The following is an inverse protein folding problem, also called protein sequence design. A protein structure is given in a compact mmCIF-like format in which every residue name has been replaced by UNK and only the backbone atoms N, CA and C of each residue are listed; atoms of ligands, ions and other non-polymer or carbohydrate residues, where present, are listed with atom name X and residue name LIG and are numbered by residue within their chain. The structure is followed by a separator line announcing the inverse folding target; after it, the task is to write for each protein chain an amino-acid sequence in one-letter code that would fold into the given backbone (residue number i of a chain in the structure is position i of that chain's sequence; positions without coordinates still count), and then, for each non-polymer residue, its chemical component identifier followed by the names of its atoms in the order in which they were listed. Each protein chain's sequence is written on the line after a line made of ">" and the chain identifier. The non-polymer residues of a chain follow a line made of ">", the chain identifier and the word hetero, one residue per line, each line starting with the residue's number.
data_IF_882230123390
#
_entry.id   IF_882230123390
#
_cell.length_a   1.000
_cell.length_b   1.000
_cell.length_c   1.000
_cell.angle_alpha   90.00
_cell.angle_beta   90.00
_cell.angle_gamma   90.00
#
_symmetry.space_group_name_H-M   'P 1'
#
loop_
_entity.id
_entity.type
_entity.pdbx_description
1 polymer ?
#
# COMPACT_ATOMS: atom_id res chain seq x y z
N UNK A 1 -11.74 -51.63 -64.36
CA UNK A 1 -12.03 -50.13 -64.52
C UNK A 1 -11.07 -49.62 -63.18
N UNK A 2 -10.44 -48.30 -63.16
CA UNK A 2 -9.49 -47.63 -62.37
C UNK A 2 -8.68 -48.31 -61.33
N UNK A 3 -7.13 -48.48 -61.08
CA UNK A 3 -7.00 -46.88 -61.71
C UNK A 3 -6.69 -45.96 -60.39
N UNK A 4 -6.14 -45.59 -59.57
CA UNK A 4 -5.67 -44.96 -58.51
C UNK A 4 -3.93 -45.26 -57.59
N UNK A 5 -3.26 -44.22 -57.98
CA UNK A 5 -1.89 -43.63 -57.30
C UNK A 5 -2.07 -42.05 -57.05
N UNK A 6 -1.54 -42.58 -55.99
CA UNK A 6 -0.70 -40.55 -55.07
C UNK A 6 -1.64 -40.57 -53.87
N UNK A 7 -1.41 -39.89 -53.07
CA UNK A 7 0.03 -39.21 -52.60
C UNK A 7 0.13 -39.34 -51.29
N UNK A 8 1.78 -39.14 -50.95
CA UNK A 8 2.32 -39.07 -49.41
C UNK A 8 1.73 -37.31 -49.12
N UNK A 9 1.29 -37.17 -48.00
CA UNK A 9 1.16 -36.70 -46.49
C UNK A 9 2.24 -35.47 -46.39
N UNK A 10 2.56 -34.82 -47.15
CA UNK A 10 3.78 -33.37 -46.98
C UNK A 10 2.90 -32.58 -46.32
N UNK A 11 2.97 -32.57 -44.58
CA UNK A 11 2.30 -31.68 -43.41
C UNK A 11 3.48 -30.79 -42.96
N UNK A 12 3.73 -29.61 -43.85
CA UNK A 12 4.60 -28.92 -43.79
C UNK A 12 4.32 -27.54 -42.57
N UNK A 13 4.30 -28.21 -41.16
CA UNK A 13 4.95 -27.33 -39.82
C UNK A 13 5.94 -26.38 -39.80
N UNK A 14 6.21 -24.99 -40.10
CA UNK A 14 6.95 -23.72 -40.38
C UNK A 14 7.52 -24.01 -38.79
N UNK A 15 8.73 -23.80 -38.58
CA UNK A 15 9.77 -23.60 -37.12
C UNK A 15 9.15 -22.24 -37.00
N UNK A 16 8.63 -22.52 -35.38
CA UNK A 16 8.57 -21.02 -34.85
C UNK A 16 9.85 -20.71 -34.50
N UNK A 17 10.29 -19.34 -35.43
CA UNK A 17 11.64 -18.44 -35.04
C UNK A 17 11.01 -17.43 -33.82
N UNK A 18 12.38 -17.81 -32.92
CA UNK A 18 12.62 -16.94 -32.14
C UNK A 18 11.58 -16.16 -31.76
N UNK A 19 11.02 -16.02 -30.85
CA UNK A 19 10.36 -15.73 -29.55
C UNK A 19 11.27 -14.55 -29.12
N UNK A 20 11.88 -13.84 -29.76
CA UNK A 20 12.67 -12.60 -28.88
C UNK A 20 11.91 -12.67 -27.64
N UNK A 21 12.81 -12.79 -26.69
CA UNK A 21 12.30 -12.71 -25.16
C UNK A 21 12.71 -10.82 -24.94
N UNK A 22 11.57 -10.86 -24.62
CA UNK A 22 11.36 -9.07 -24.85
C UNK A 22 12.46 -9.06 -23.50
N UNK A 23 13.42 -8.04 -23.05
CA UNK A 23 14.29 -7.68 -22.49
C UNK A 23 13.32 -7.54 -21.33
N UNK A 24 14.00 -8.01 -19.87
CA UNK A 24 13.31 -7.70 -18.34
C UNK A 24 13.25 -6.19 -18.23
N UNK A 25 12.39 -5.61 -18.16
CA UNK A 25 12.17 -3.94 -18.20
C UNK A 25 12.47 -3.98 -16.75
N UNK A 26 13.94 -3.32 -16.32
CA UNK A 26 14.77 -3.15 -15.55
C UNK A 26 13.14 -1.86 -15.04
N UNK A 27 12.65 -2.09 -13.83
CA UNK A 27 11.55 -1.40 -12.89
C UNK A 27 12.52 -0.27 -12.57
N UNK A 28 11.93 0.88 -12.77
CA UNK A 28 12.68 2.29 -12.67
C UNK A 28 13.29 2.49 -11.21
N UNK A 29 14.34 2.33 -10.41
CA UNK A 29 14.74 2.79 -9.18
C UNK A 29 13.97 3.42 -8.74
N UNK A 30 12.29 3.46 -8.39
CA UNK A 30 11.57 4.45 -7.84
C UNK A 30 12.78 5.20 -6.60
N UNK A 31 12.79 6.35 -6.82
CA UNK A 31 13.49 6.86 -5.90
C UNK A 31 13.04 7.40 -4.40
N UNK A 32 13.75 6.46 -3.50
CA UNK A 32 13.72 6.23 -2.29
C UNK A 32 12.83 7.39 -0.95
N UNK A 33 11.38 7.72 -1.42
CA UNK A 33 10.64 8.63 -0.87
C UNK A 33 10.57 8.56 0.49
N UNK A 34 11.58 9.00 1.22
CA UNK A 34 11.94 8.44 2.81
C UNK A 34 10.00 8.56 3.42
N UNK A 35 9.77 7.92 3.71
CA UNK A 35 8.56 6.93 4.63
C UNK A 35 8.48 7.99 5.88
N UNK A 36 6.82 8.07 6.17
CA UNK A 36 6.86 8.63 6.81
C UNK A 36 7.33 8.69 8.61
N UNK A 37 7.67 7.55 9.06
CA UNK A 37 8.01 7.56 10.00
C UNK A 37 9.48 7.97 9.98
N UNK A 38 10.39 7.42 8.78
CA UNK A 38 11.58 8.17 8.62
C UNK A 38 12.02 9.26 8.27
N UNK A 39 10.46 10.10 7.95
CA UNK A 39 10.70 11.65 8.01
C UNK A 39 10.33 12.85 9.41
N UNK A 40 9.83 11.88 9.97
CA UNK A 40 9.51 12.94 11.35
C UNK A 40 10.13 11.82 12.09
N UNK A 41 11.24 11.22 12.13
CA UNK A 41 11.75 10.38 13.14
C UNK A 41 12.27 11.04 14.31
N UNK A 42 12.63 12.28 14.08
CA UNK A 42 13.12 13.61 14.89
C UNK A 42 11.92 13.69 16.34
N UNK A 43 10.77 14.07 15.21
CA UNK A 43 9.79 14.53 15.92
C UNK A 43 8.99 13.39 16.51
N UNK A 44 8.56 12.50 16.08
CA UNK A 44 8.25 11.10 16.98
C UNK A 44 9.02 11.34 18.25
N UNK A 45 10.60 11.17 18.19
CA UNK A 45 11.13 10.71 19.45
C UNK A 45 11.45 11.89 20.27
N UNK A 46 11.21 12.96 19.64
CA UNK A 46 11.08 14.07 20.91
C UNK A 46 9.64 14.10 21.56
N UNK A 47 8.96 13.59 20.51
CA UNK A 47 7.09 13.63 21.18
C UNK A 47 6.43 14.83 20.46
N UNK A 48 7.05 15.47 20.11
CA UNK A 48 6.64 16.55 19.26
C UNK A 48 5.50 16.27 18.46
N UNK A 49 5.44 15.20 17.57
CA UNK A 49 4.38 15.05 16.74
C UNK A 49 4.03 13.97 17.75
N UNK A 50 2.49 13.80 17.76
CA UNK A 50 1.88 11.92 18.24
C UNK A 50 1.14 12.13 17.06
N UNK A 51 1.17 10.96 16.79
CA UNK A 51 0.36 9.80 15.82
C UNK A 51 -0.80 9.06 16.87
N UNK A 52 -1.92 9.32 16.94
CA UNK A 52 -3.33 8.35 17.07
C UNK A 52 -4.05 8.54 15.85
N UNK A 53 -4.49 6.76 15.24
CA UNK A 53 -5.48 6.42 14.63
C UNK A 53 -6.39 5.66 15.15
N UNK A 54 -7.31 6.60 15.62
CA UNK A 54 -8.52 5.09 16.02
C UNK A 54 -8.81 3.81 15.36
N UNK A 55 -9.26 3.06 16.14
CA UNK A 55 -9.37 1.62 15.38
C UNK A 55 -10.37 1.58 14.37
N UNK A 56 -11.73 2.47 14.43
CA UNK A 56 -12.49 2.01 12.96
C UNK A 56 -11.86 3.39 11.96
N UNK A 57 -10.91 3.90 12.26
CA UNK A 57 -10.69 4.68 11.11
C UNK A 57 -9.39 3.79 10.64
N UNK A 58 -8.71 3.04 11.20
CA UNK A 58 -7.75 2.28 10.82
C UNK A 58 -8.33 0.96 9.97
N UNK A 59 -9.70 0.28 10.47
CA UNK A 59 -10.27 -0.45 9.99
C UNK A 59 -10.65 0.27 8.13
N UNK A 60 -10.73 1.34 8.14
CA UNK A 60 -11.54 1.88 6.74
C UNK A 60 -10.42 1.75 5.91
N UNK A 61 -9.00 2.49 7.04
CA UNK A 61 -7.70 3.12 5.68
C UNK A 61 -7.40 0.84 5.25
N UNK A 62 -7.38 -0.23 5.81
CA UNK A 62 -7.52 -1.46 5.90
C UNK A 62 -8.15 -2.04 4.71
N UNK A 63 -9.36 -1.55 4.66
CA UNK A 63 -10.38 -1.71 3.32
C UNK A 63 -10.43 -0.85 2.50
N UNK A 64 -9.75 0.04 2.62
CA UNK A 64 -9.31 0.93 1.60
C UNK A 64 -7.77 0.36 0.57
N UNK A 65 -7.06 -0.65 1.49
CA UNK A 65 -5.95 -1.39 0.66
C UNK A 65 -6.70 -2.64 0.06
N UNK A 66 -7.41 -3.23 0.31
CA UNK A 66 -8.66 -4.39 -0.25
C UNK A 66 -9.19 -3.72 -1.61
N UNK A 67 -9.62 -2.42 -1.76
CA UNK A 67 -10.45 -2.05 -2.33
C UNK A 67 -9.66 -1.81 -3.77
N UNK A 68 -8.26 -1.58 -3.69
CA UNK A 68 -7.53 -1.06 -4.72
C UNK A 68 -6.12 -2.37 -4.73
N UNK A 69 -7.05 -3.05 -4.44
CA UNK A 69 -5.85 -4.69 -4.41
C UNK A 69 -6.60 -5.58 -5.29
N UNK A 70 -6.12 -6.21 -6.28
CA UNK A 70 -6.46 -7.68 -7.09
C UNK A 70 -6.35 -8.55 -6.13
N UNK A 71 -7.72 -8.89 -6.39
CA UNK A 71 -7.79 -10.46 -6.00
C UNK A 71 -7.77 -11.76 -6.65
N UNK A 72 -6.28 -12.71 -6.67
CA UNK A 72 -5.93 -13.10 -7.39
C UNK A 72 -6.33 -14.38 -7.05
N UNK A 73 -7.40 -14.85 -7.56
CA UNK A 73 -8.49 -16.21 -7.58
C UNK A 73 -7.59 -17.39 -7.75
N UNK A 74 -6.48 -17.52 -8.08
CA UNK A 74 -5.67 -18.67 -8.10
C UNK A 74 -4.63 -18.94 -6.84
N UNK A 75 -4.64 -18.10 -6.42
CA UNK A 75 -3.51 -17.77 -4.92
C UNK A 75 -4.57 -17.71 -3.90
N UNK A 76 -5.38 -17.16 -3.92
CA UNK A 76 -6.66 -16.64 -2.93
C UNK A 76 -6.00 -15.82 -1.79
N UNK A 77 -5.38 -14.49 -2.57
CA UNK A 77 -4.66 -14.03 -2.11
C UNK A 77 -4.77 -12.41 -2.35
N UNK A 78 -4.13 -11.06 -2.05
CA UNK A 78 -4.89 -10.35 -2.27
C UNK A 78 -2.99 -9.20 -3.16
N UNK A 79 -2.75 -9.28 -4.38
CA UNK A 79 -1.73 -9.31 -4.63
C UNK A 79 -0.82 -7.87 -4.55
N UNK A 80 -1.56 -6.92 -4.57
CA UNK A 80 -0.94 -5.67 -4.06
C UNK A 80 -0.57 -5.59 -2.22
N UNK A 81 -1.28 -6.23 -1.73
CA UNK A 81 -0.92 -6.08 0.28
C UNK A 81 -0.01 -7.26 0.01
N UNK A 82 -0.03 -8.59 -0.54
CA UNK A 82 1.26 -9.58 -0.56
C UNK A 82 2.83 -8.69 -0.78
N UNK A 83 2.32 -7.84 -2.18
CA UNK A 83 3.68 -6.82 -2.72
C UNK A 83 3.57 -6.08 -1.44
N UNK A 84 3.04 -5.42 -0.85
CA UNK A 84 3.16 -4.29 0.18
C UNK A 84 3.97 -4.41 0.88
N UNK A 85 3.44 -6.10 1.93
CA UNK A 85 4.05 -6.92 3.22
C UNK A 85 5.71 -7.16 2.90
N UNK A 86 6.02 -7.45 1.57
CA UNK A 86 7.30 -8.06 1.55
C UNK A 86 8.18 -6.23 1.25
N UNK A 87 8.00 -5.06 0.50
CA UNK A 87 8.30 -4.55 0.62
C UNK A 87 8.32 -3.31 1.93
N UNK A 88 7.55 -3.69 2.68
CA UNK A 88 7.45 -2.78 4.35
C UNK A 88 8.67 -3.46 4.93
N UNK A 89 8.76 -5.18 4.82
CA UNK A 89 9.38 -5.75 5.45
C UNK A 89 10.80 -5.30 5.16
N UNK A 90 11.16 -4.97 3.78
CA UNK A 90 12.79 -4.43 3.37
C UNK A 90 13.00 -3.02 3.44
N UNK A 91 12.02 -2.49 3.89
CA UNK A 91 12.00 -0.61 4.23
C UNK A 91 12.19 -0.52 5.64
N UNK A 92 11.17 -1.77 6.33
CA UNK A 92 11.61 -1.19 8.14
C UNK A 92 11.81 -2.52 9.09
N UNK A 93 12.35 -3.62 8.18
CA UNK A 93 13.00 -4.62 8.69
C UNK A 93 11.47 -5.64 9.39
N UNK A 94 11.70 -6.81 9.34
CA UNK A 94 10.76 -7.29 9.72
C UNK A 94 10.23 -7.50 11.33
N UNK A 95 11.28 -6.58 12.26
CA UNK A 95 10.94 -6.18 13.63
C UNK A 95 9.60 -4.89 13.70
N UNK A 96 9.22 -4.73 12.31
CA UNK A 96 8.06 -3.67 12.17
C UNK A 96 6.70 -3.83 12.03
N UNK A 97 6.95 -5.64 11.88
CA UNK A 97 5.58 -6.62 11.57
C UNK A 97 4.55 -6.95 13.16
N UNK A 98 5.33 -6.28 14.09
CA UNK A 98 5.09 -6.95 15.59
C UNK A 98 3.75 -6.62 15.72
N UNK A 99 2.77 -7.16 16.42
CA UNK A 99 1.57 -7.01 16.81
C UNK A 99 0.97 -7.31 18.29
N UNK A 100 0.48 -6.94 18.93
CA UNK A 100 0.10 -7.70 20.70
C UNK A 100 -0.71 -8.95 19.92
N UNK A 101 -0.86 -9.51 20.32
CA UNK A 101 -1.56 -11.13 20.88
C UNK A 101 -2.70 -10.68 21.26
N UNK A 102 -3.71 -11.54 20.83
CA UNK A 102 -5.27 -11.86 21.23
C UNK A 102 -5.40 -11.58 22.64
N UNK A 103 -4.48 -12.36 23.81
CA UNK A 103 -4.15 -12.33 24.94
C UNK A 103 -3.61 -11.10 25.59
N UNK A 104 -4.42 -10.65 26.50
CA UNK A 104 -3.81 -9.39 27.10
C UNK A 104 -2.74 -9.33 27.75
N UNK A 105 -2.00 -10.73 28.04
CA UNK A 105 -0.88 -10.64 28.44
C UNK A 105 0.58 -10.89 27.86
N UNK A 106 0.64 -10.90 26.61
CA UNK A 106 1.75 -11.40 25.61
C UNK A 106 2.78 -10.58 25.01
N UNK A 107 3.60 -10.87 24.70
CA UNK A 107 4.93 -9.60 24.15
C UNK A 107 4.90 -9.98 22.67
N UNK A 108 4.67 -8.66 21.70
CA UNK A 108 4.62 -8.43 20.72
C UNK A 108 4.96 -9.51 19.97
N UNK A 109 3.97 -10.36 19.22
CA UNK A 109 4.61 -11.56 18.42
C UNK A 109 5.03 -10.93 16.86
N UNK A 110 4.99 -11.66 15.82
CA UNK A 110 5.25 -11.28 14.79
C UNK A 110 3.68 -11.96 13.96
N UNK A 111 3.43 -10.43 13.52
CA UNK A 111 2.12 -10.37 12.86
C UNK A 111 2.21 -10.07 11.42
N UNK A 112 0.79 -10.49 11.15
CA UNK A 112 0.54 -10.17 9.18
C UNK A 112 0.81 -8.14 9.22
N UNK A 113 0.64 -7.64 8.37
CA UNK A 113 0.30 -6.20 7.95
C UNK A 113 -1.32 -5.69 8.31
N UNK A 114 -2.23 -6.89 7.99
CA UNK A 114 -3.35 -6.60 8.71
C UNK A 114 -3.42 -6.32 10.62
N UNK A 115 -2.37 -7.46 11.54
CA UNK A 115 -2.55 -6.99 12.72
C UNK A 115 -1.60 -5.54 12.47
N UNK A 116 -0.96 -5.36 12.10
CA UNK A 116 -0.27 -3.76 12.30
C UNK A 116 -1.52 -2.54 12.38
N UNK A 117 -3.06 -2.90 11.40
CA UNK A 117 -3.81 -2.00 11.13
C UNK A 117 -4.42 -1.99 12.78
N UNK A 118 -4.67 -3.06 12.78
CA UNK A 118 -5.66 -3.24 14.03
C UNK A 118 -5.01 -3.11 15.65
N UNK A 119 -4.10 -4.23 15.94
CA UNK A 119 -3.60 -4.26 16.85
C UNK A 119 -1.84 -3.65 17.04
N UNK A 120 -1.00 -3.10 15.87
CA UNK A 120 -0.41 -2.68 16.07
C UNK A 120 0.31 -1.79 16.91
N UNK A 121 1.49 -2.55 17.38
CA UNK A 121 2.19 -1.60 18.61
C UNK A 121 2.38 0.09 18.49
N UNK A 122 2.68 0.37 17.22
CA UNK A 122 3.48 2.11 16.68
C UNK A 122 2.03 2.54 15.30
N UNK A 123 1.46 3.29 15.85
CA UNK A 123 0.85 4.15 14.68
C UNK A 123 1.37 4.80 13.82
N UNK A 124 2.39 5.47 13.65
CA UNK A 124 3.04 5.39 12.75
C UNK A 124 3.60 4.73 11.31
N UNK A 125 3.78 3.19 11.73
CA UNK A 125 3.96 2.50 10.55
C UNK A 125 2.12 2.43 9.90
N UNK A 126 0.87 2.62 10.22
CA UNK A 126 -0.12 2.57 9.61
C UNK A 126 0.34 3.49 7.73
N UNK A 127 0.49 4.59 8.42
CA UNK A 127 0.98 6.08 7.76
C UNK A 127 2.14 5.46 6.52
N UNK A 128 3.25 4.68 7.04
CA UNK A 128 4.23 4.03 6.25
C UNK A 128 3.65 2.96 5.42
N UNK A 129 2.53 2.05 6.15
CA UNK A 129 2.11 1.53 4.73
C UNK A 129 1.33 2.22 3.60
N UNK A 130 0.61 2.67 4.11
CA UNK A 130 -0.32 3.47 3.31
C UNK A 130 0.19 4.38 2.41
N UNK A 131 1.85 4.95 2.41
CA UNK A 131 2.40 5.90 1.54
C UNK A 131 3.56 4.39 0.83
N UNK A 132 3.71 3.22 1.47
CA UNK A 132 4.11 2.24 0.56
C UNK A 132 3.24 2.07 -0.88
N UNK A 133 2.08 1.97 -0.06
CA UNK A 133 0.97 1.26 -0.93
C UNK A 133 0.79 2.19 -2.17
N UNK A 134 0.51 3.46 -2.11
CA UNK A 134 0.40 4.54 -2.68
C UNK A 134 1.54 4.51 -3.97
N UNK A 135 2.50 4.25 -3.65
CA UNK A 135 3.80 4.06 -4.25
C UNK A 135 4.25 3.19 -5.05
N UNK A 136 3.19 1.96 -4.91
CA UNK A 136 3.17 0.59 -5.84
C UNK A 136 2.20 0.29 -6.54
N UNK A 137 1.07 1.01 -6.05
CA UNK A 137 -0.43 1.63 -6.84
C UNK A 137 0.14 1.73 -8.39
N UNK A 138 -1.24 1.68 -9.40
CA UNK A 138 -0.97 2.13 -10.53
C UNK A 138 -1.06 3.43 -10.75
N UNK A 139 -0.72 3.98 -11.58
CA UNK A 139 -0.40 5.72 -11.96
C UNK A 139 -2.43 6.18 -11.98
N UNK A 140 -3.14 5.07 -12.39
CA UNK A 140 -4.75 5.28 -12.48
C UNK A 140 -5.28 5.55 -11.24
N UNK A 141 -5.09 4.53 -10.33
CA UNK A 141 -4.99 4.07 -8.88
C UNK A 141 -4.79 5.15 -7.68
N UNK A 142 -3.71 5.16 -8.30
CA UNK A 142 -2.85 6.44 -6.87
C UNK A 142 -3.54 8.03 -7.00
N UNK A 143 -4.00 8.72 -7.80
CA UNK A 143 -4.91 9.75 -7.27
C UNK A 143 -6.26 9.36 -6.56
N UNK A 144 -6.79 8.02 -7.26
CA UNK A 144 -8.43 7.70 -6.31
C UNK A 144 -8.00 7.00 -4.92
N UNK A 145 -6.98 6.47 -4.64
CA UNK A 145 -6.94 5.58 -3.36
C UNK A 145 -6.10 7.54 -2.49
N UNK A 146 -5.36 8.56 -2.81
CA UNK A 146 -5.17 9.82 -2.15
C UNK A 146 -6.44 10.29 -1.95
N UNK A 147 -7.63 10.68 -2.64
CA UNK A 147 -8.54 11.26 -2.65
C UNK A 147 -9.20 10.01 -1.32
N UNK A 148 -9.90 8.88 -1.36
CA UNK A 148 -10.14 8.00 -0.58
C UNK A 148 -9.21 7.97 1.04
N UNK A 149 -7.83 8.13 1.00
CA UNK A 149 -7.43 8.30 2.11
C UNK A 149 -7.86 9.23 2.90
N UNK A 150 -7.95 10.42 2.22
CA UNK A 150 -8.08 11.88 2.54
C UNK A 150 -9.63 12.31 3.09
N UNK A 151 -10.43 11.58 2.37
CA UNK A 151 -12.18 11.76 2.66
C UNK A 151 -11.98 10.93 3.84
N UNK A 152 -11.71 9.81 4.40
CA UNK A 152 -11.35 8.99 5.31
C UNK A 152 -11.06 9.50 6.44
N UNK A 153 -10.29 10.57 6.33
CA UNK A 153 -9.29 11.69 7.51
C UNK A 153 -10.05 12.84 7.04
N UNK A 154 -10.66 13.17 6.84
CA UNK A 154 -11.71 14.46 6.61
C UNK A 154 -12.86 13.99 7.47
N UNK A 155 -13.42 12.72 6.87
CA UNK A 155 -14.78 12.71 7.62
C UNK A 155 -14.67 11.88 8.63
N UNK A 156 -13.40 10.93 9.36
CA UNK A 156 -13.02 10.99 10.86
C UNK A 156 -12.45 11.99 11.15
N UNK A 157 -12.95 13.60 11.17
CA UNK A 157 -11.94 14.96 11.43
C UNK A 157 -10.31 14.83 12.36
N UNK A 158 -9.36 13.35 11.19
CA UNK A 158 -8.38 14.07 11.55
C UNK A 158 -7.42 14.62 11.08
N UNK A 159 -6.61 15.12 11.64
CA UNK A 159 -5.42 16.67 11.10
C UNK A 159 -4.44 15.91 10.34
N UNK A 160 -4.82 14.95 9.28
CA UNK A 160 -3.60 14.34 8.43
C UNK A 160 -4.25 14.40 7.05
N UNK A 161 -3.40 14.36 5.89
CA UNK A 161 -3.74 14.44 4.67
C UNK A 161 -2.60 13.52 3.83
N UNK A 162 -2.94 13.36 3.07
CA UNK A 162 -1.81 12.68 1.83
C UNK A 162 -1.71 13.59 0.27
N UNK A 163 -0.84 13.82 0.22
CA UNK A 163 -0.68 14.66 -0.89
C UNK A 163 1.17 14.28 -1.79
N UNK A 164 0.26 13.56 -3.01
CA UNK A 164 1.43 13.04 -3.88
C UNK A 164 2.34 11.91 -3.08
N UNK A 165 1.37 11.27 -2.64
CA UNK A 165 1.85 10.21 -2.04
C UNK A 165 2.46 10.43 -0.61
N UNK A 166 2.32 11.27 -0.15
CA UNK A 166 3.30 11.74 1.58
C UNK A 166 1.92 11.89 2.58
N UNK A 167 1.92 11.54 3.47
CA UNK A 167 1.46 11.78 4.51
C UNK A 167 1.73 13.13 5.87
N UNK A 168 1.00 13.86 5.77
CA UNK A 168 1.47 15.15 6.22
C UNK A 168 0.54 15.93 7.66
N UNK A 169 0.82 16.41 8.38
CA UNK A 169 -0.65 17.24 9.13
C UNK A 169 -0.83 18.34 8.85
N UNK A 170 -2.78 17.64 8.48
CA UNK A 170 -3.20 19.31 8.65
C UNK A 170 -2.74 20.48 9.63
N UNK A 171 -2.19 21.79 8.86
CA UNK A 171 -2.28 22.69 9.87
C UNK A 171 -3.40 23.25 10.25
N UNK A 172 -4.09 22.85 11.41
CA UNK A 172 -5.27 23.12 12.00
C UNK A 172 -4.78 24.52 12.16
N UNK A 173 -3.67 25.14 12.58
CA UNK A 173 -3.67 26.41 12.98
C UNK A 173 -4.44 27.81 11.95
N UNK A 174 -5.17 27.44 10.90
CA UNK A 174 -5.69 28.54 9.88
C UNK A 174 -7.10 28.84 9.86
N UNK A 175 -7.83 27.57 10.32
CA UNK A 175 -9.36 27.54 9.82
C UNK A 175 -10.17 28.03 11.39
N UNK A 176 -9.41 28.84 12.01
CA UNK A 176 -10.49 29.83 12.85
C UNK A 176 -9.76 31.20 12.98
N UNK A 177 -9.85 31.84 11.92
CA UNK A 177 -9.67 33.19 11.69
C UNK A 177 -11.43 33.60 10.86
N UNK A 178 -12.16 34.65 12.32
CA UNK A 178 -13.02 34.93 12.19
C UNK A 178 -14.21 34.59 12.96
N UNK A 179 -15.03 35.05 13.81
CA UNK A 179 -15.89 36.33 13.30
C UNK A 179 -16.50 36.74 15.27
N UNK A 180 -14.93 37.73 15.54
CA UNK A 180 -15.54 38.49 16.69
C UNK A 180 -16.55 40.16 16.01
N UNK A 181 -17.63 39.97 15.93
CA UNK A 181 -18.08 40.83 15.74
C UNK A 181 -18.35 41.50 16.84
N UNK A 182 -18.21 42.90 17.54
CA UNK A 182 -18.48 43.39 18.40
C UNK A 182 -19.87 44.27 18.40
N UNK A 183 -20.65 44.19 19.47
CA UNK A 183 -21.97 45.11 19.70
C UNK A 183 -21.72 45.37 21.49
#
# INVERSE_FOLDING_TARGET
>A
MAGGKLLPYGGFCKGFVGQEFAPCQKKPKQYMARLFSKRYSDSLRDEKLKVSIPTPVRERLWMSLEEYSEFDCLKGEYTAITELTQRFEEELGSSALRAYPESEDGDPASGGLYDIFLKGYWAPHVFDAMELFHQGASDEDKPLFQERFNEIMERSKMSWQMSEGKISPVDSARRQGHTKEGI
#
